data_IF_554459192219
#
_entry.id   IF_554459192219
#
_cell.length_a   1.000
_cell.length_b   1.000
_cell.length_c   1.000
_cell.angle_alpha   90.00
_cell.angle_beta   90.00
_cell.angle_gamma   90.00
#
_symmetry.space_group_name_H-M   'P 1'
#
loop_
_entity.id
_entity.type
_entity.pdbx_description
1 polymer ?
#
# COMPACT_ATOMS: atom_id res chain seq x y z
N UNK A 1 0.78 -6.89 7.40
CA UNK A 1 1.10 -4.83 7.30
C UNK A 1 -0.23 -4.67 7.53
N UNK A 2 0.37 -3.81 8.68
CA UNK A 2 -0.86 -2.79 9.14
C UNK A 2 -0.68 -1.48 8.32
N UNK A 3 -1.85 -1.16 8.02
CA UNK A 3 -1.89 0.03 7.65
C UNK A 3 -2.74 1.07 9.00
N UNK A 4 -2.04 2.69 9.49
CA UNK A 4 -2.22 3.40 10.08
C UNK A 4 -2.99 4.98 9.29
N UNK A 5 -4.22 4.75 9.58
CA UNK A 5 -4.81 6.35 8.68
C UNK A 5 -5.00 7.48 9.27
N UNK A 6 -5.15 8.36 8.54
CA UNK A 6 -5.70 9.73 9.13
C UNK A 6 -4.65 10.24 9.95
N UNK A 7 -3.41 10.05 9.64
CA UNK A 7 -1.87 10.86 10.68
C UNK A 7 -1.79 12.21 9.70
N UNK A 8 -2.82 13.39 10.55
CA UNK A 8 -2.85 14.82 10.53
C UNK A 8 -1.50 15.46 11.13
N UNK A 9 -0.82 16.10 10.23
CA UNK A 9 0.14 16.33 10.60
C UNK A 9 0.71 18.16 9.49
N UNK A 10 0.83 19.39 10.34
CA UNK A 10 1.17 20.55 9.63
C UNK A 10 2.43 20.30 8.53
N UNK A 11 2.38 21.13 7.52
CA UNK A 11 2.62 21.20 6.05
C UNK A 11 4.38 21.28 6.27
N UNK A 12 4.70 21.68 7.41
CA UNK A 12 6.12 21.91 7.85
C UNK A 12 6.88 20.34 8.81
N UNK A 13 6.04 19.63 8.86
CA UNK A 13 6.52 18.32 9.44
C UNK A 13 6.62 17.19 8.17
N UNK A 14 7.77 16.68 8.25
CA UNK A 14 8.55 14.89 7.45
C UNK A 14 7.93 14.09 8.00
N UNK A 15 8.07 12.88 7.23
CA UNK A 15 7.73 11.41 6.75
C UNK A 15 8.34 10.99 8.39
N UNK A 16 9.38 11.21 9.53
CA UNK A 16 9.73 10.75 10.83
C UNK A 16 8.64 11.51 11.63
N UNK A 17 8.16 12.57 11.77
CA UNK A 17 6.70 12.86 12.53
C UNK A 17 5.62 11.98 12.24
N UNK A 18 5.75 11.58 11.09
CA UNK A 18 4.11 10.87 10.91
C UNK A 18 4.44 9.41 11.34
N UNK A 19 5.56 8.62 11.21
CA UNK A 19 5.93 7.45 11.81
C UNK A 19 5.83 7.25 13.22
N UNK A 20 6.37 8.59 14.06
CA UNK A 20 6.53 8.67 15.46
C UNK A 20 4.64 8.57 15.71
N UNK A 21 3.98 9.36 15.23
CA UNK A 21 2.48 9.42 15.79
C UNK A 21 1.90 8.53 15.20
N UNK A 22 2.28 7.59 14.39
CA UNK A 22 1.33 6.59 14.11
C UNK A 22 1.54 5.54 14.91
N UNK A 23 3.14 5.06 15.02
CA UNK A 23 3.11 4.55 16.31
C UNK A 23 2.59 4.37 17.10
N UNK A 24 2.15 5.49 17.78
CA UNK A 24 2.21 5.79 18.95
C UNK A 24 0.53 5.32 19.44
N UNK A 25 -0.34 6.09 17.92
CA UNK A 25 -1.42 5.82 18.02
C UNK A 25 -1.95 4.28 17.95
N UNK A 26 -1.25 3.89 17.45
CA UNK A 26 -0.96 2.39 17.06
C UNK A 26 -1.00 1.44 18.01
N UNK A 27 0.23 2.49 19.49
CA UNK A 27 0.34 1.46 20.88
C UNK A 27 1.62 0.45 20.06
N UNK A 28 2.07 0.39 18.91
CA UNK A 28 3.11 -0.37 18.59
C UNK A 28 4.55 0.23 18.92
N UNK A 29 5.38 -0.59 20.02
CA UNK A 29 6.55 -0.41 20.47
C UNK A 29 7.07 -0.45 19.23
N UNK A 30 7.95 0.67 18.54
CA UNK A 30 9.37 0.67 17.63
C UNK A 30 10.85 -0.74 17.67
N UNK A 31 10.63 -1.18 18.87
CA UNK A 31 11.75 -2.59 18.64
C UNK A 31 10.81 -3.29 18.09
N UNK A 32 9.39 -3.70 17.90
CA UNK A 32 8.57 -4.81 17.13
C UNK A 32 8.46 -4.55 15.78
N UNK A 33 8.90 -3.16 15.17
CA UNK A 33 8.56 -3.18 14.00
C UNK A 33 10.16 -3.15 13.04
N UNK A 34 9.33 -4.00 11.98
CA UNK A 34 10.72 -4.33 10.86
C UNK A 34 10.85 -3.20 9.96
N UNK A 35 9.71 -3.11 9.31
CA UNK A 35 9.57 -1.78 7.80
C UNK A 35 8.51 -1.22 8.48
N UNK A 36 8.96 0.44 7.99
CA UNK A 36 7.75 1.77 8.00
C UNK A 36 7.57 2.12 6.87
N UNK A 37 7.02 2.60 5.81
CA UNK A 37 6.66 3.25 4.65
C UNK A 37 5.68 4.16 4.62
N UNK A 38 5.80 5.08 3.72
CA UNK A 38 4.42 5.90 3.59
C UNK A 38 3.21 5.28 2.50
N UNK A 39 2.53 4.50 2.99
CA UNK A 39 1.56 4.17 2.23
C UNK A 39 0.80 5.24 1.22
N UNK A 40 -0.04 5.84 1.86
CA UNK A 40 0.03 7.26 0.96
C UNK A 40 -0.19 8.58 2.13
N UNK A 41 0.25 9.61 1.01
CA UNK A 41 0.09 11.34 1.31
C UNK A 41 -0.50 11.65 0.95
N UNK A 42 -2.01 13.22 1.41
CA UNK A 42 -2.89 13.87 0.96
C UNK A 42 -2.58 15.19 1.70
N UNK A 43 -3.01 15.73 0.80
CA UNK A 43 -3.11 17.56 1.62
C UNK A 43 -4.35 17.44 1.45
N UNK A 44 -4.93 18.10 3.34
CA UNK A 44 -6.57 18.31 3.35
C UNK A 44 -6.63 19.88 3.68
N UNK A 45 -6.84 20.51 2.84
CA UNK A 45 -7.25 22.25 2.81
C UNK A 45 -8.81 22.47 2.77
N UNK A 46 -9.47 21.81 3.18
CA UNK A 46 -11.11 22.19 3.10
C UNK A 46 -11.54 22.93 4.32
N UNK A 47 -10.37 22.90 5.36
CA UNK A 47 -10.72 23.49 6.90
C UNK A 47 -9.38 24.25 7.13
N UNK A 48 -10.00 25.48 7.27
CA UNK A 48 -8.81 26.14 8.37
C UNK A 48 -7.33 25.85 7.25
N UNK A 49 -5.75 26.06 8.33
CA UNK A 49 -4.53 25.88 7.72
C UNK A 49 -4.57 24.19 7.05
N UNK A 50 -4.02 24.01 5.89
CA UNK A 50 -3.57 22.94 4.97
C UNK A 50 -3.23 22.04 6.02
N UNK A 51 -2.88 21.00 5.70
CA UNK A 51 -2.64 19.68 6.74
C UNK A 51 -2.34 19.00 5.92
N UNK A 52 -1.03 18.09 6.04
CA UNK A 52 -0.73 16.74 5.47
C UNK A 52 -1.21 15.86 6.13
N UNK A 53 -1.90 14.87 5.42
CA UNK A 53 -2.88 13.66 6.03
C UNK A 53 -1.93 12.25 5.43
N UNK A 54 -1.06 11.58 6.19
CA UNK A 54 -0.77 10.67 6.03
C UNK A 54 -1.48 8.99 6.49
N UNK A 55 -1.24 8.04 5.66
CA UNK A 55 -1.65 6.52 5.88
C UNK A 55 -0.21 5.92 5.89
N UNK A 56 0.56 5.28 7.11
CA UNK A 56 1.33 4.81 7.20
C UNK A 56 1.55 3.28 7.17
N UNK A 57 2.47 2.62 6.53
CA UNK A 57 2.34 1.06 5.91
C UNK A 57 3.25 0.50 7.28
N UNK A 58 3.33 -0.41 8.57
CA UNK A 58 3.86 -0.93 9.43
C UNK A 58 3.82 -2.22 9.36
N UNK A 59 5.23 -2.97 8.82
CA UNK A 59 5.48 -3.93 8.91
C UNK A 59 6.04 -4.55 10.18
N UNK A 60 5.38 -5.54 10.81
CA UNK A 60 6.23 -6.10 12.52
C UNK A 60 7.20 -7.31 12.30
N UNK A 61 7.71 -7.11 12.90
CA UNK A 61 9.03 -8.65 13.08
C UNK A 61 8.20 -9.87 12.97
N UNK A 62 7.04 -10.17 14.00
CA UNK A 62 6.00 -11.31 13.79
C UNK A 62 4.50 -11.01 13.43
N UNK A 63 4.31 -11.72 12.22
CA UNK A 63 3.30 -11.41 11.29
C UNK A 63 1.86 -11.91 12.67
N UNK A 64 2.35 -13.15 13.56
CA UNK A 64 1.21 -12.92 13.76
C UNK A 64 0.26 -11.84 15.18
N UNK A 65 1.40 -11.07 15.09
CA UNK A 65 1.17 -9.68 16.52
C UNK A 65 0.60 -8.76 15.38
N UNK A 66 0.96 -8.90 14.09
CA UNK A 66 0.15 -7.80 13.13
C UNK A 66 -1.54 -8.09 12.77
N UNK A 67 -1.90 -9.51 13.16
CA UNK A 67 -3.92 -9.79 13.59
C UNK A 67 -4.00 -8.92 14.55
N UNK A 68 -3.61 -9.01 15.60
CA UNK A 68 -3.84 -8.79 16.89
C UNK A 68 -4.02 -6.94 16.91
N UNK A 69 -3.68 -6.52 15.90
CA UNK A 69 -3.71 -4.89 15.87
C UNK A 69 -5.01 -4.59 14.82
N UNK A 70 -5.58 -5.86 14.88
CA UNK A 70 -6.61 -5.63 13.94
C UNK A 70 -7.91 -5.33 15.01
N UNK A 71 -8.85 -4.19 14.49
CA UNK A 71 -9.43 -3.58 15.19
C UNK A 71 -8.87 -2.85 16.55
N UNK A 72 -8.18 -2.53 17.07
CA UNK A 72 -7.48 -1.44 17.79
C UNK A 72 -7.80 -0.35 17.95
N UNK A 73 -8.01 0.53 16.85
CA UNK A 73 -8.93 1.34 16.40
C UNK A 73 -9.31 1.82 14.93
N UNK A 74 -10.60 3.17 14.92
CA UNK A 74 -10.86 3.10 13.52
C UNK A 74 -9.89 3.42 13.05
N UNK A 75 -8.44 3.90 12.93
CA UNK A 75 -7.86 4.32 12.19
C UNK A 75 -6.61 2.98 11.71
N UNK A 76 -6.74 2.03 12.24
CA UNK A 76 -5.69 0.63 11.95
C UNK A 76 -6.08 -0.48 11.23
N UNK A 77 -6.02 -0.64 10.22
CA UNK A 77 -6.63 -1.67 9.23
C UNK A 77 -5.33 -2.65 9.03
N UNK A 78 -5.34 -4.17 9.07
CA UNK A 78 -4.52 -5.20 8.60
C UNK A 78 -4.93 -5.54 7.37
N UNK A 79 -3.73 -4.94 6.37
CA UNK A 79 -4.24 -6.17 4.67
C UNK A 79 -3.15 -7.15 4.96
N UNK A 80 -4.10 -7.93 4.66
CA UNK A 80 -3.00 -9.48 4.15
C UNK A 80 -2.32 -9.11 2.74
N UNK A 81 -1.06 -10.39 2.35
CA UNK A 81 -0.15 -9.78 0.82
C UNK A 81 -1.94 -10.29 0.27
N UNK A 82 -1.71 -9.79 -0.75
CA UNK A 82 -2.60 -10.13 -1.82
C UNK A 82 -1.89 -10.60 -2.66
N UNK A 83 -1.13 -11.30 -3.36
CA UNK A 83 -0.92 -11.75 -5.05
C UNK A 83 -1.90 -11.82 -5.68
N UNK A 84 -1.75 -10.72 -6.81
CA UNK A 84 -1.96 -10.69 -7.72
C UNK A 84 -1.21 -11.86 -8.72
N UNK A 85 -2.21 -12.64 -9.37
CA UNK A 85 -2.08 -14.22 -9.80
C UNK A 85 -2.81 -14.03 -11.14
N UNK A 86 -2.60 -13.65 -12.29
CA UNK A 86 -3.65 -14.35 -13.71
C UNK A 86 -3.33 -15.44 -14.25
N UNK A 87 -4.59 -16.43 -13.75
CA UNK A 87 -4.35 -17.15 -14.52
C UNK A 87 -4.58 -17.57 -16.04
N UNK A 88 -3.63 -18.42 -16.51
CA UNK A 88 -3.08 -18.60 -17.87
C UNK A 88 -4.71 -19.29 -18.58
N UNK A 89 -5.17 -19.05 -19.99
CA UNK A 89 -6.19 -20.19 -20.18
C UNK A 89 -5.26 -21.76 -20.61
N UNK A 90 -6.14 -22.74 -21.15
CA UNK A 90 -5.53 -23.91 -21.40
C UNK A 90 -5.46 -23.84 -22.62
N UNK A 91 -6.09 -23.01 -23.37
CA UNK A 91 -6.19 -23.41 -24.97
C UNK A 91 -4.84 -22.76 -25.38
N UNK A 92 -3.69 -23.62 -26.51
CA UNK A 92 -2.66 -22.62 -26.76
C UNK A 92 -2.87 -21.25 -27.73
N UNK A 93 -1.70 -20.28 -27.76
CA UNK A 93 -1.89 -19.29 -28.79
C UNK A 93 -1.65 -19.32 -30.26
N UNK A 94 -2.43 -19.21 -31.19
CA UNK A 94 -1.72 -19.24 -32.24
C UNK A 94 -1.09 -18.43 -33.19
N UNK A 95 -1.27 -17.03 -32.16
CA UNK A 95 -0.34 -15.60 -32.61
C UNK A 95 0.02 -15.57 -31.52
N UNK A 96 0.62 -13.96 -31.83
CA UNK A 96 0.68 -13.13 -30.49
C UNK A 96 0.20 -12.20 -30.34
N UNK A 97 -0.28 -12.20 -28.84
CA UNK A 97 -1.79 -11.13 -28.42
C UNK A 97 -0.99 -9.78 -29.01
N UNK A 98 -2.20 -9.37 -29.06
CA UNK A 98 -2.11 -8.07 -29.89
C UNK A 98 -2.43 -6.88 -28.54
N UNK A 99 -1.99 -5.84 -28.24
CA UNK A 99 -2.66 -5.21 -27.16
C UNK A 99 -2.52 -3.86 -27.80
N UNK A 100 -4.27 -3.31 -28.18
CA UNK A 100 -4.69 -1.92 -29.02
C UNK A 100 -5.14 -0.87 -28.01
N UNK A 101 -3.84 0.30 -28.17
CA UNK A 101 -3.74 1.07 -27.11
C UNK A 101 -2.43 1.31 -26.16
N UNK A 102 -2.04 2.33 -26.00
CA UNK A 102 -1.32 2.58 -25.25
C UNK A 102 -1.16 3.47 -24.32
N UNK A 103 -2.27 3.53 -23.73
CA UNK A 103 -2.96 3.82 -22.55
C UNK A 103 -2.54 3.02 -20.86
N UNK A 104 -2.85 3.35 -20.01
CA UNK A 104 -2.46 3.08 -18.62
C UNK A 104 -2.93 1.44 -18.31
N UNK A 105 -4.22 0.75 -19.15
CA UNK A 105 -4.39 -0.30 -19.32
C UNK A 105 -3.48 -1.30 -20.57
N UNK A 106 -3.98 -0.65 -21.34
CA UNK A 106 -2.53 -1.66 -22.11
C UNK A 106 -1.21 -1.45 -21.89
N UNK A 107 -0.56 -0.68 -21.54
CA UNK A 107 0.65 -0.79 -20.71
C UNK A 107 0.86 -2.33 -19.56
N UNK A 108 -0.30 -2.15 -18.53
CA UNK A 108 0.06 -2.90 -17.95
C UNK A 108 -0.60 -4.18 -18.25
N UNK A 109 -1.38 -4.62 -19.69
CA UNK A 109 -1.97 -5.92 -20.19
C UNK A 109 -0.61 -6.01 -20.87
N UNK A 110 0.39 -5.40 -21.59
CA UNK A 110 1.12 -6.12 -22.37
C UNK A 110 2.31 -6.31 -21.32
N UNK A 111 2.34 -5.55 -19.73
CA UNK A 111 3.57 -6.23 -19.03
C UNK A 111 3.34 -7.36 -18.48
N UNK A 112 1.54 -7.75 -17.96
CA UNK A 112 1.35 -8.93 -17.36
C UNK A 112 1.77 -10.11 -18.85
N UNK A 113 1.19 -9.88 -19.75
CA UNK A 113 1.35 -11.14 -20.88
C UNK A 113 3.06 -11.34 -20.85
N UNK A 114 3.81 -10.43 -21.15
CA UNK A 114 5.15 -10.49 -21.13
C UNK A 114 5.56 -11.11 -20.04
N UNK A 115 5.24 -10.78 -18.10
CA UNK A 115 5.57 -11.65 -17.42
C UNK A 115 5.47 -13.17 -17.27
N UNK A 116 3.95 -13.32 -18.21
CA UNK A 116 3.30 -14.63 -18.35
C UNK A 116 4.24 -15.52 -19.38
N UNK A 117 5.35 -14.38 -20.14
CA UNK A 117 5.83 -15.62 -21.48
C UNK A 117 5.68 -14.99 -22.73
N UNK A 118 4.50 -14.44 -22.88
CA UNK A 118 4.24 -14.19 -23.83
C UNK A 118 4.86 -12.96 -24.84
N UNK A 119 4.54 -12.74 -25.75
CA UNK A 119 5.17 -11.64 -26.65
C UNK A 119 4.14 -11.12 -27.26
N UNK A 120 3.65 -9.84 -26.58
CA UNK A 120 2.55 -8.99 -26.98
C UNK A 120 3.40 -8.01 -27.98
#
# INVERSE_FOLDING_TARGET
>A
MILIHDIRLPLSAGEPQAYEKALRLARIPRGKVSHLGIARLSVDARHGQPKLVYTVAVTLKEEKEEAACAGASRSVTVRGKTDFSVQNGTLPLTHRPVVCGLGPAGLFAALLLARQGYRP
#
